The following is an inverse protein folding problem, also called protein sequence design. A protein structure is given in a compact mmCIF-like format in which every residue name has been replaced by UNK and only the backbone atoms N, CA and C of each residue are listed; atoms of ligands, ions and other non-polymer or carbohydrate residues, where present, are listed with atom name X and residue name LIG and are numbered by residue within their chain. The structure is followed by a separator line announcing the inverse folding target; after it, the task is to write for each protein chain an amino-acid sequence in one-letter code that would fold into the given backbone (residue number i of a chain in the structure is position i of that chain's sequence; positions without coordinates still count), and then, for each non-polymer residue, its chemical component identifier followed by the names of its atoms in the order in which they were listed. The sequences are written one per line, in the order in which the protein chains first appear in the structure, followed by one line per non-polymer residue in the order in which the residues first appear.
data_IF_130866629890
#
_entry.id   IF_130866629890
#
_cell.length_a   1.000
_cell.length_b   1.000
_cell.length_c   1.000
_cell.angle_alpha   90.00
_cell.angle_beta   90.00
_cell.angle_gamma   90.00
#
_symmetry.space_group_name_H-M   'P 1'
#
loop_
_entity.id
_entity.type
_entity.pdbx_description
1 polymer ?
#
# COMPACT_ATOMS: atom_id res chain seq x y z
N UNK A 1 31.22 -34.48 -9.75
CA UNK A 1 30.66 -34.05 -8.19
C UNK A 1 30.28 -34.81 -7.59
N UNK A 2 30.35 -35.15 -6.47
CA UNK A 2 29.92 -35.99 -5.45
C UNK A 2 28.24 -35.85 -5.11
N UNK A 3 27.26 -37.07 -4.76
CA UNK A 3 26.14 -36.55 -4.94
C UNK A 3 25.70 -35.48 -3.29
N UNK A 4 26.99 -35.83 -2.30
CA UNK A 4 27.06 -34.88 -0.90
C UNK A 4 26.84 -33.23 -1.84
N UNK A 5 27.45 -32.96 -2.50
CA UNK A 5 27.67 -31.91 -3.01
C UNK A 5 26.30 -31.02 -3.54
N UNK A 6 25.31 -31.90 -4.53
CA UNK A 6 24.39 -31.93 -4.86
C UNK A 6 22.97 -31.74 -3.62
N UNK A 7 23.28 -32.88 -3.24
CA UNK A 7 22.23 -32.69 -1.83
C UNK A 7 22.30 -31.16 -1.08
N UNK A 8 22.81 -30.99 -0.67
CA UNK A 8 23.45 -29.90 0.28
C UNK A 8 23.36 -28.28 -1.13
N UNK A 9 23.59 -28.33 -2.35
CA UNK A 9 23.73 -27.35 -2.93
C UNK A 9 22.37 -27.26 -3.36
N UNK A 10 21.31 -27.87 -3.99
CA UNK A 10 20.30 -28.21 -4.43
C UNK A 10 19.14 -27.14 -3.08
N UNK A 11 19.19 -27.78 -1.68
CA UNK A 11 18.13 -26.73 -0.93
C UNK A 11 18.91 -25.38 -0.59
N UNK A 12 19.92 -24.92 -0.72
CA UNK A 12 20.42 -23.77 -1.03
C UNK A 12 20.09 -22.79 -2.01
N UNK A 13 20.14 -23.12 -3.18
CA UNK A 13 19.90 -22.96 -4.39
C UNK A 13 17.99 -22.63 -4.30
N UNK A 14 17.07 -23.48 -4.19
CA UNK A 14 15.67 -23.40 -3.26
C UNK A 14 15.68 -22.16 -2.58
N UNK A 15 16.15 -22.37 -1.62
CA UNK A 15 15.66 -21.17 -0.15
C UNK A 15 16.50 -20.03 -1.06
N UNK A 16 17.56 -20.25 -1.82
CA UNK A 16 17.88 -18.70 -2.60
C UNK A 16 16.41 -18.32 -3.16
N UNK A 17 16.17 -18.81 -4.25
CA UNK A 17 14.50 -18.64 -4.77
C UNK A 17 13.67 -18.19 -3.85
N UNK A 18 13.37 -18.80 -3.08
CA UNK A 18 12.42 -18.15 -2.37
C UNK A 18 12.20 -16.99 -1.43
N UNK A 19 13.66 -16.83 -1.19
CA UNK A 19 13.93 -15.32 -0.78
C UNK A 19 14.10 -14.06 -1.93
N UNK A 20 14.38 -14.12 -3.02
CA UNK A 20 14.25 -13.54 -4.05
C UNK A 20 12.59 -13.25 -4.44
N UNK A 21 11.80 -14.40 -4.45
CA UNK A 21 10.19 -14.50 -4.66
C UNK A 21 9.31 -13.53 -3.69
N UNK A 22 10.05 -14.11 -2.03
CA UNK A 22 9.89 -13.25 -1.13
C UNK A 22 9.82 -11.40 -1.40
N UNK A 23 11.15 -11.24 -1.65
CA UNK A 23 11.82 -9.67 -1.73
C UNK A 23 11.15 -8.88 -3.41
N UNK A 24 10.42 -9.58 -3.98
CA UNK A 24 9.61 -9.25 -5.27
C UNK A 24 8.09 -8.85 -4.63
N UNK A 25 7.88 -9.98 -4.21
CA UNK A 25 6.03 -9.77 -3.44
C UNK A 25 6.22 -8.66 -2.44
N UNK A 26 7.32 -8.27 -1.41
CA UNK A 26 7.32 -7.62 -0.73
C UNK A 26 7.21 -6.12 -1.54
N UNK A 27 8.67 -6.06 -2.53
CA UNK A 27 8.40 -4.90 -3.25
C UNK A 27 7.04 -4.01 -4.37
N UNK A 28 7.26 -5.42 -4.91
CA UNK A 28 5.41 -4.93 -5.32
C UNK A 28 4.63 -4.78 -4.95
N UNK A 29 4.06 -5.11 -2.78
CA UNK A 29 2.75 -4.67 -2.66
C UNK A 29 3.56 -3.59 -1.81
N UNK A 30 4.33 -2.96 -1.79
CA UNK A 30 4.86 -1.47 -0.99
C UNK A 30 4.89 -0.65 -2.15
N UNK A 31 5.11 -0.95 -3.60
CA UNK A 31 4.94 -0.14 -4.49
C UNK A 31 3.89 0.37 -4.71
N UNK A 32 2.70 -0.25 -4.98
CA UNK A 32 1.43 -0.44 -5.15
C UNK A 32 0.67 0.15 -3.17
N UNK A 33 0.84 0.47 -2.55
CA UNK A 33 0.45 0.90 -1.73
C UNK A 33 1.26 2.21 -1.25
N UNK A 34 2.23 2.82 -1.67
CA UNK A 34 2.29 3.88 -2.08
C UNK A 34 2.14 4.13 -3.31
N UNK A 35 1.53 3.63 -4.40
CA UNK A 35 0.57 4.24 -5.41
C UNK A 35 -0.71 4.69 -5.01
N UNK A 36 -1.20 3.46 -4.31
CA UNK A 36 -2.57 3.64 -3.69
C UNK A 36 -2.75 5.08 -2.87
N UNK A 37 -1.32 5.44 -2.02
CA UNK A 37 -1.58 6.68 -1.06
C UNK A 37 -1.59 7.50 -1.65
N UNK A 38 -1.28 7.59 -2.80
CA UNK A 38 -0.92 8.96 -3.75
C UNK A 38 -1.83 9.30 -4.31
N UNK A 39 -2.35 8.39 -4.87
CA UNK A 39 -3.93 8.30 -5.85
C UNK A 39 -4.83 8.46 -4.47
N UNK A 40 -5.12 8.30 -3.55
CA UNK A 40 -6.04 8.49 -2.44
C UNK A 40 -5.93 9.76 -1.62
N UNK A 41 -4.77 10.47 -1.48
CA UNK A 41 -4.68 11.64 -1.43
C UNK A 41 -4.81 12.97 -2.64
N UNK A 42 -4.47 12.54 -3.67
CA UNK A 42 -4.81 13.61 -4.86
C UNK A 42 -6.66 13.24 -4.85
N UNK A 43 -6.89 12.20 -4.75
CA UNK A 43 -8.54 11.90 -5.09
C UNK A 43 -8.95 13.11 -4.55
N UNK A 44 -8.67 12.52 -2.62
CA UNK A 44 -9.54 13.02 -1.49
C UNK A 44 -9.33 14.87 -1.81
N UNK A 45 -8.47 15.27 -1.93
CA UNK A 45 -7.87 16.83 -2.07
C UNK A 45 -8.53 17.87 -2.95
N UNK A 46 -8.86 16.88 -4.12
CA UNK A 46 -9.66 17.87 -5.52
C UNK A 46 -11.07 18.16 -5.04
N UNK A 47 -11.75 16.89 -3.92
CA UNK A 47 -12.93 16.86 -3.22
C UNK A 47 -13.24 18.49 -2.47
N UNK A 48 -14.12 18.87 -2.71
CA UNK A 48 -15.10 19.88 -2.10
C UNK A 48 -15.45 19.84 -0.44
N UNK A 49 -16.02 18.98 -0.05
CA UNK A 49 -16.23 18.53 1.25
C UNK A 49 -15.47 17.27 1.74
N UNK A 50 -15.49 17.23 3.11
CA UNK A 50 -14.39 16.06 3.86
C UNK A 50 -15.03 15.16 3.79
N UNK A 51 -16.48 14.69 4.16
CA UNK A 51 -16.79 13.39 3.90
C UNK A 51 -16.72 12.39 2.49
N UNK A 52 -17.20 13.81 1.25
CA UNK A 52 -16.70 13.21 -0.07
C UNK A 52 -15.46 12.97 -0.18
N UNK A 53 -14.50 13.93 0.29
CA UNK A 53 -12.95 13.76 -0.19
C UNK A 53 -12.28 12.16 0.76
N UNK A 54 -13.15 11.99 1.98
CA UNK A 54 -12.82 10.26 2.49
C UNK A 54 -13.33 9.14 2.01
N UNK A 55 -14.24 9.60 1.12
CA UNK A 55 -15.30 8.59 0.10
C UNK A 55 -14.73 8.12 -1.18
N UNK A 56 -14.28 9.19 -1.93
CA UNK A 56 -13.15 9.15 -2.84
C UNK A 56 -11.89 8.41 -2.77
N UNK A 57 -11.41 9.39 -1.86
CA UNK A 57 -10.21 8.48 -1.48
C UNK A 57 -9.90 7.25 -0.88
N UNK A 58 -11.00 6.54 -0.09
CA UNK A 58 -11.28 5.39 -0.16
C UNK A 58 -11.80 4.25 -0.95
N UNK A 59 -12.48 4.72 -2.17
CA UNK A 59 -12.98 3.98 -3.36
C UNK A 59 -11.51 4.09 -4.18
N UNK A 60 -10.79 5.31 -4.60
CA UNK A 60 -9.53 5.20 -5.14
C UNK A 60 -8.24 4.37 -3.96
N UNK A 61 -8.25 3.85 -3.40
CA UNK A 61 -7.23 2.96 -2.95
C UNK A 61 -7.90 1.85 -3.02
N UNK A 62 -8.70 1.67 -2.56
CA UNK A 62 -10.40 -0.11 -2.62
C UNK A 62 -9.68 -0.20 -3.86
N UNK A 63 -9.67 0.29 -5.59
CA UNK A 63 -9.40 -0.27 -6.81
C UNK A 63 -7.83 -0.36 -6.97
N UNK A 64 -6.98 0.67 -6.55
CA UNK A 64 -5.63 0.54 -6.59
C UNK A 64 -5.26 -1.05 -6.17
N UNK A 65 -5.69 -1.25 -4.77
CA UNK A 65 -5.45 -2.45 -3.57
C UNK A 65 -6.16 -3.77 -4.27
N UNK A 66 -7.37 -4.25 -4.93
CA UNK A 66 -8.18 -4.80 -4.85
C UNK A 66 -7.74 -6.26 -5.38
N UNK A 67 -6.28 -6.24 -5.84
CA UNK A 67 -5.36 -7.35 -6.57
C UNK A 67 -4.35 -7.88 -5.08
N UNK A 68 -3.68 -6.56 -4.88
CA UNK A 68 -2.95 -6.84 -3.98
C UNK A 68 -2.68 -7.31 -2.39
N UNK A 69 -3.80 -6.52 -2.00
CA UNK A 69 -4.67 -6.73 -0.57
C UNK A 69 -5.58 -7.68 -0.29
N UNK A 70 -5.26 -9.11 0.88
CA UNK A 70 -5.97 -9.97 0.68
C UNK A 70 -7.29 -9.57 2.11
N UNK A 71 -7.59 -8.28 2.12
CA UNK A 71 -8.64 -8.16 3.22
C UNK A 71 -9.22 -6.59 3.04
N UNK A 72 -9.93 -5.51 3.68
CA UNK A 72 -10.14 -4.46 3.99
C UNK A 72 -9.04 -3.98 3.41
N UNK A 73 -9.46 -2.53 2.68
CA UNK A 73 -8.37 -1.68 2.58
C UNK A 73 -8.89 -0.50 3.69
N UNK A 74 -7.64 -0.05 4.71
CA UNK A 74 -7.76 1.00 5.68
C UNK A 74 -7.43 2.51 4.93
N UNK A 75 -8.19 3.72 5.30
CA UNK A 75 -7.68 4.76 4.71
C UNK A 75 -8.18 5.47 5.73
N UNK A 76 -7.09 5.87 6.16
CA UNK A 76 -7.39 6.99 7.78
C UNK A 76 -6.32 8.32 7.43
N UNK A 77 -6.99 9.57 7.44
CA UNK A 77 -6.78 10.66 7.51
C UNK A 77 -5.98 11.49 8.71
N UNK A 78 -4.96 11.69 8.08
CA UNK A 78 -3.80 11.86 9.53
C UNK A 78 -3.39 13.20 9.54
N UNK A 79 -3.94 14.23 8.88
CA UNK A 79 -4.19 16.01 8.45
C UNK A 79 -5.00 16.14 9.57
N UNK A 80 -4.88 17.52 10.16
CA UNK A 80 -5.10 18.01 11.65
C UNK A 80 -6.34 18.97 11.19
N UNK A 81 -6.61 18.89 9.72
CA UNK A 81 -8.26 19.58 9.03
C UNK A 81 -8.03 19.41 7.74
N UNK A 82 -9.00 20.10 7.08
CA UNK A 82 -9.93 20.06 6.00
C UNK A 82 -10.15 21.78 5.33
N UNK A 83 -9.19 22.54 5.46
CA UNK A 83 -8.91 23.83 5.78
C UNK A 83 -8.51 24.05 4.22
N UNK A 84 -8.54 25.02 3.61
CA UNK A 84 -7.96 25.55 2.08
C UNK A 84 -6.59 25.59 2.55
N UNK A 85 -5.80 25.78 2.07
CA UNK A 85 -4.12 25.78 1.86
C UNK A 85 -3.54 24.59 3.12
N UNK A 86 -4.10 23.97 3.35
CA UNK A 86 -3.53 23.18 4.40
C UNK A 86 -3.17 21.65 3.46
N UNK A 87 -2.25 20.90 3.81
CA UNK A 87 -2.03 19.24 3.47
C UNK A 87 -3.22 18.24 3.82
N UNK A 88 -3.47 17.46 2.73
CA UNK A 88 -4.34 16.45 3.05
C UNK A 88 -3.88 15.18 2.75
N UNK A 89 -3.66 14.75 4.10
CA UNK A 89 -2.41 13.49 4.57
C UNK A 89 -3.28 13.07 4.58
N UNK A 90 -3.60 11.09 3.94
CA UNK A 90 -4.17 9.87 4.28
C UNK A 90 -3.09 9.43 4.42
N UNK A 91 -3.41 8.23 5.66
CA UNK A 91 -2.56 6.75 5.70
C UNK A 91 -3.21 5.79 4.87
N UNK A 92 -2.75 4.83 4.13
CA UNK A 92 -3.58 3.69 3.93
C UNK A 92 -2.93 2.37 4.14
N UNK A 93 -3.71 1.66 4.76
CA UNK A 93 -3.22 0.12 5.46
C UNK A 93 -3.90 -0.91 5.25
N UNK A 94 -3.25 -2.37 4.34
CA UNK A 94 -4.04 -3.08 4.25
C UNK A 94 -3.00 -4.29 4.06
N UNK A 95 -3.50 -6.17 4.64
CA UNK A 95 -2.92 -6.92 4.46
C UNK A 95 -2.02 -7.39 3.37
N UNK A 96 -1.12 -7.33 2.59
CA UNK A 96 -0.84 -7.90 1.30
C UNK A 96 -0.70 -9.32 0.99
N UNK A 97 -1.84 -9.74 -0.07
CA UNK A 97 -1.53 -11.29 -0.39
C UNK A 97 -0.41 -11.98 -0.85
N UNK A 98 0.05 -13.54 -0.71
CA UNK A 98 0.77 -13.86 -1.15
C UNK A 98 2.09 -14.08 0.07
N UNK A 99 2.19 -13.24 0.86
CA UNK A 99 3.75 -12.74 1.89
C UNK A 99 3.16 -14.28 3.18
N UNK A 100 1.72 -14.28 3.62
CA UNK A 100 1.38 -15.17 4.55
C UNK A 100 1.89 -17.01 3.94
N UNK A 101 1.64 -17.08 2.71
CA UNK A 101 2.02 -18.20 1.92
C UNK A 101 3.33 -19.07 2.40
N UNK A 102 4.20 -17.89 2.32
CA UNK A 102 5.43 -18.45 2.83
C UNK A 102 5.98 -19.23 4.05
N UNK A 103 4.75 -19.48 4.68
CA UNK A 103 4.69 -20.35 6.16
C UNK A 103 5.03 -19.12 7.18
N UNK A 104 5.99 -18.04 7.25
CA UNK A 104 6.17 -17.55 8.20
C UNK A 104 5.16 -16.55 8.85
N UNK A 105 5.27 -16.82 9.97
CA UNK A 105 3.99 -15.64 11.12
C UNK A 105 4.96 -14.53 10.91
N UNK A 106 4.97 -13.45 10.08
CA UNK A 106 5.17 -12.36 9.48
C UNK A 106 3.87 -11.64 9.30
N UNK A 107 3.59 -10.56 10.24
CA UNK A 107 2.49 -9.44 10.15
C UNK A 107 2.86 -9.43 8.46
N UNK A 108 1.68 -9.71 7.94
CA UNK A 108 1.61 -9.03 6.03
C UNK A 108 0.95 -7.51 6.23
N UNK A 109 0.49 -7.15 7.36
CA UNK A 109 -0.18 -6.09 6.76
C UNK A 109 1.41 -4.69 6.96
N UNK A 110 1.22 -4.06 5.60
CA UNK A 110 1.55 -2.85 5.28
C UNK A 110 1.14 -1.38 5.08
N UNK A 111 2.02 -0.65 5.64
CA UNK A 111 1.21 0.73 5.38
C UNK A 111 1.83 1.72 4.58
N UNK A 112 1.26 2.92 3.81
CA UNK A 112 1.79 4.06 3.69
C UNK A 112 1.05 5.43 3.72
N UNK A 113 1.57 6.69 3.50
CA UNK A 113 1.35 7.46 3.62
C UNK A 113 1.47 8.17 2.69
N UNK A 114 0.77 9.38 2.64
CA UNK A 114 0.98 10.60 1.34
C UNK A 114 0.24 11.58 1.63
N UNK A 115 0.70 12.65 1.24
CA UNK A 115 0.37 14.32 1.34
C UNK A 115 0.13 15.13 -0.41
N UNK A 116 -1.09 15.49 -0.05
CA UNK A 116 -1.53 16.33 -1.91
C UNK A 116 -1.94 17.87 -0.81
N UNK A 117 -1.31 18.61 -1.42
CA UNK A 117 -1.76 20.18 -1.64
C UNK A 117 -3.29 20.44 -1.46
N UNK A 118 -4.06 20.92 -1.02
CA UNK A 118 -5.63 21.47 -1.21
C UNK A 118 -5.39 22.47 -2.02
N UNK A 119 -6.34 22.73 -3.14
CA UNK A 119 -5.79 24.06 -3.69
C UNK A 119 -6.66 25.07 -3.43
N UNK A 120 -5.70 26.09 -3.02
CA UNK A 120 -6.42 27.15 -2.48
C UNK A 120 -7.38 28.16 -2.72
N UNK A 121 -7.42 27.91 -4.50
CA UNK A 121 -8.47 28.92 -5.09
C UNK A 121 -9.50 27.58 -5.85
N UNK A 122 -9.88 26.90 -4.52
CA UNK A 122 -11.39 26.31 -4.33
C UNK A 122 -12.05 27.26 -4.43
N UNK A 123 -13.20 27.58 -5.17
CA UNK A 123 -14.25 28.15 -4.70
C UNK A 123 -15.18 27.36 -3.93
N UNK A 124 -15.45 27.76 -2.42
CA UNK A 124 -16.54 27.68 -1.65
C UNK A 124 -17.55 27.96 -1.93
N UNK A 125 -18.32 27.25 -2.17
CA UNK A 125 -19.73 28.26 -2.72
C UNK A 125 -20.99 28.13 -1.77
#
# INVERSE_FOLDING_TARGET
MSTVEVVILAPVMILFILVLVAFGQLVDGRGALDGAARDAARAGSIQKDHATAMAEARKAAEANLADVCSGPVTVVQTSQGFEPDTLFSVEVSCEVRGLAMLGLDIPTTLSASFSSPLDPYRRTA
#
